data_IF_953111703966
#
_entry.id   IF_953111703966
#
_cell.length_a   1.000
_cell.length_b   1.000
_cell.length_c   1.000
_cell.angle_alpha   90.00
_cell.angle_beta   90.00
_cell.angle_gamma   90.00
#
_symmetry.space_group_name_H-M   'P 1'
#
loop_
_entity.id
_entity.type
_entity.pdbx_description
1 polymer ?
#
# COMPACT_ATOMS: atom_id res chain seq x y z
N UNK A 1 -15.28 -23.56 -31.28
CA UNK A 1 -16.08 -22.49 -30.70
C UNK A 1 -15.16 -21.61 -31.06
N UNK A 2 -14.70 -20.86 -31.73
CA UNK A 2 -13.89 -19.13 -31.86
C UNK A 2 -14.84 -18.34 -30.50
N UNK A 3 -13.60 -18.31 -29.50
CA UNK A 3 -14.12 -17.33 -28.25
C UNK A 3 -14.05 -16.40 -29.08
N UNK A 4 -14.73 -15.24 -28.82
CA UNK A 4 -14.94 -13.80 -29.18
C UNK A 4 -13.88 -12.98 -28.23
N UNK A 5 -12.96 -12.47 -28.44
CA UNK A 5 -12.25 -11.44 -27.69
C UNK A 5 -13.57 -10.60 -26.52
N UNK A 6 -13.16 -10.62 -25.74
CA UNK A 6 -13.95 -9.57 -24.71
C UNK A 6 -14.34 -8.28 -25.21
N UNK A 7 -13.54 -7.57 -25.93
CA UNK A 7 -13.93 -6.84 -26.64
C UNK A 7 -14.56 -6.62 -28.07
N UNK A 8 -14.66 -7.83 -28.59
CA UNK A 8 -15.87 -7.97 -29.90
C UNK A 8 -17.39 -8.08 -29.54
N UNK A 9 -16.99 -9.21 -27.65
CA UNK A 9 -17.97 -9.64 -26.97
C UNK A 9 -19.01 -8.36 -26.97
N UNK A 10 -17.99 -7.17 -26.30
CA UNK A 10 -18.71 -5.78 -25.89
C UNK A 10 -19.25 -4.84 -26.96
N UNK A 11 -18.35 -5.13 -27.62
CA UNK A 11 -18.88 -4.24 -29.12
C UNK A 11 -19.94 -4.65 -29.87
N UNK A 12 -20.22 -6.28 -29.95
CA UNK A 12 -20.96 -6.67 -30.46
C UNK A 12 -22.78 -6.29 -29.34
N UNK A 13 -22.23 -6.35 -28.21
CA UNK A 13 -23.56 -6.24 -27.28
C UNK A 13 -24.27 -4.57 -27.34
N UNK A 14 -23.04 -3.25 -27.30
CA UNK A 14 -23.66 -2.30 -27.16
C UNK A 14 -24.36 -1.58 -29.20
N UNK A 15 -23.46 -2.42 -29.80
CA UNK A 15 -24.03 -2.44 -31.27
C UNK A 15 -25.74 -2.82 -31.45
N UNK A 16 -25.51 -3.86 -30.70
CA UNK A 16 -27.53 -4.39 -30.66
C UNK A 16 -28.06 -2.96 -29.74
N UNK A 17 -27.57 -2.71 -28.95
CA UNK A 17 -28.49 -1.70 -27.80
C UNK A 17 -28.62 0.05 -28.52
N UNK A 18 -27.33 0.20 -29.44
CA UNK A 18 -27.35 1.58 -30.75
C UNK A 18 -28.30 1.37 -31.33
N UNK A 19 -28.53 0.05 -32.11
CA UNK A 19 -28.98 -0.03 -32.76
C UNK A 19 -30.52 -0.13 -32.85
N UNK A 20 -30.99 -0.62 -31.61
CA UNK A 20 -32.59 -0.39 -31.09
C UNK A 20 -32.86 1.25 -30.42
N UNK A 21 -31.54 2.19 -30.12
CA UNK A 21 -32.07 3.33 -29.42
C UNK A 21 -31.36 4.58 -30.84
N UNK A 22 -30.68 4.35 -31.75
CA UNK A 22 -29.95 4.93 -32.33
C UNK A 22 -29.66 4.57 -33.55
N UNK A 23 -30.50 3.90 -34.38
CA UNK A 23 -29.95 3.02 -35.54
C UNK A 23 -29.15 3.94 -36.31
N UNK A 24 -29.24 5.28 -37.23
CA UNK A 24 -28.19 6.46 -37.66
C UNK A 24 -26.82 6.37 -37.29
N UNK A 25 -26.39 6.36 -35.73
CA UNK A 25 -24.95 6.43 -35.19
C UNK A 25 -24.65 5.20 -35.16
N UNK A 26 -24.99 4.06 -35.21
CA UNK A 26 -24.57 2.58 -35.15
C UNK A 26 -23.40 2.31 -36.12
N UNK A 27 -23.56 2.75 -37.44
CA UNK A 27 -22.68 2.54 -38.36
C UNK A 27 -21.35 3.27 -38.05
N UNK A 28 -21.13 4.02 -36.93
CA UNK A 28 -20.24 5.15 -36.72
C UNK A 28 -19.47 4.43 -35.63
N UNK A 29 -19.91 3.09 -34.99
CA UNK A 29 -19.41 2.40 -33.84
C UNK A 29 -18.56 1.64 -34.25
N UNK A 30 -16.90 2.06 -33.42
CA UNK A 30 -15.77 1.59 -33.52
C UNK A 30 -15.32 2.10 -34.63
N UNK A 31 -15.96 3.66 -35.51
CA UNK A 31 -14.97 3.63 -36.58
C UNK A 31 -13.42 4.17 -37.00
N UNK A 32 -12.84 3.97 -37.30
CA UNK A 32 -11.48 4.09 -37.28
C UNK A 32 -10.70 4.27 -36.28
N UNK A 33 -11.65 3.50 -34.69
CA UNK A 33 -10.35 2.97 -33.81
C UNK A 33 -9.93 1.53 -34.15
N UNK A 34 -8.97 1.50 -32.91
CA UNK A 34 -8.37 0.45 -32.56
C UNK A 34 -8.40 -0.34 -31.25
N UNK A 35 -8.43 -1.47 -30.85
CA UNK A 35 -8.93 -1.96 -29.70
C UNK A 35 -8.32 -1.42 -28.82
N UNK A 36 -6.90 -1.24 -28.96
CA UNK A 36 -6.63 0.03 -27.62
C UNK A 36 -6.44 1.63 -27.47
N UNK A 37 -7.43 1.78 -28.59
CA UNK A 37 -7.72 2.73 -28.12
C UNK A 37 -9.45 2.89 -27.26
N UNK A 38 -9.99 1.97 -27.16
CA UNK A 38 -11.06 1.80 -26.39
C UNK A 38 -10.58 1.04 -25.33
N UNK A 39 -9.75 -0.06 -25.14
CA UNK A 39 -8.98 -0.74 -24.10
C UNK A 39 -7.97 -0.16 -23.12
N UNK A 40 -7.20 0.31 -23.69
CA UNK A 40 -6.39 1.24 -22.91
C UNK A 40 -6.67 2.73 -21.97
N UNK A 41 -7.85 3.68 -23.15
CA UNK A 41 -9.03 4.33 -22.20
C UNK A 41 -9.75 4.08 -21.11
N UNK A 42 -9.87 3.00 -21.78
CA UNK A 42 -11.13 2.35 -20.14
C UNK A 42 -10.46 2.01 -19.13
N UNK A 43 -9.28 1.43 -19.20
CA UNK A 43 -8.37 1.20 -18.24
C UNK A 43 -8.11 2.67 -17.54
N UNK A 44 -7.77 3.38 -18.05
CA UNK A 44 -7.08 4.78 -17.20
C UNK A 44 -8.23 4.75 -16.79
N UNK A 45 -9.55 4.90 -16.92
CA UNK A 45 -10.66 5.49 -15.92
C UNK A 45 -10.54 4.51 -14.99
N UNK A 46 -10.74 3.41 -15.19
CA UNK A 46 -10.90 2.44 -14.31
C UNK A 46 -9.81 2.37 -13.14
N UNK A 47 -8.14 2.25 -13.45
CA UNK A 47 -7.69 2.42 -12.51
C UNK A 47 -7.33 4.11 -11.82
N UNK A 48 -7.74 4.74 -12.61
CA UNK A 48 -8.56 6.41 -12.23
C UNK A 48 -9.19 6.18 -10.59
N UNK A 49 -10.46 5.92 -10.42
CA UNK A 49 -11.72 5.62 -10.19
C UNK A 49 -11.39 4.36 -8.84
N UNK A 50 -10.53 3.62 -9.51
CA UNK A 50 -10.31 2.92 -8.19
C UNK A 50 -9.16 3.23 -7.23
N UNK A 51 -8.18 3.95 -7.86
CA UNK A 51 -7.03 4.94 -6.90
C UNK A 51 -8.14 5.66 -6.06
N UNK A 52 -9.13 6.57 -6.27
CA UNK A 52 -9.78 7.45 -5.41
C UNK A 52 -10.42 6.57 -4.51
N UNK A 53 -10.50 5.30 -4.32
CA UNK A 53 -10.99 4.73 -3.12
C UNK A 53 -9.82 4.58 -2.88
N UNK A 54 -9.02 4.03 -3.01
CA UNK A 54 -7.40 3.65 -2.05
C UNK A 54 -7.37 5.10 -1.10
N UNK A 55 -6.86 5.99 -2.15
CA UNK A 55 -7.02 7.52 -1.05
C UNK A 55 -7.77 7.87 -0.23
N UNK A 56 -9.18 7.50 -0.29
CA UNK A 56 -9.87 7.67 0.75
C UNK A 56 -9.64 6.25 1.88
N UNK A 57 -9.49 5.62 1.49
CA UNK A 57 -8.79 3.90 2.35
C UNK A 57 -7.72 4.70 3.23
N UNK A 58 -6.90 4.95 2.44
CA UNK A 58 -5.55 5.70 3.07
C UNK A 58 -5.64 7.05 3.98
N UNK A 59 -6.67 7.92 3.57
CA UNK A 59 -7.17 8.80 4.12
C UNK A 59 -7.72 8.76 5.66
N UNK A 60 -8.44 7.71 5.59
CA UNK A 60 -9.23 7.23 6.51
C UNK A 60 -8.32 6.75 7.84
N UNK A 61 -7.45 5.78 7.84
CA UNK A 61 -6.12 5.53 7.97
C UNK A 61 -5.12 6.02 9.01
N UNK A 62 -5.28 7.09 8.02
CA UNK A 62 -4.20 8.07 8.67
C UNK A 62 -4.36 9.36 9.54
N UNK A 63 -6.07 9.42 9.38
CA UNK A 63 -6.68 9.97 10.75
C UNK A 63 -6.52 9.19 11.52
N UNK A 64 -7.12 7.80 11.72
CA UNK A 64 -7.08 6.81 12.88
C UNK A 64 -5.78 7.07 13.00
N UNK A 65 -4.74 6.96 12.94
CA UNK A 65 -3.52 6.73 13.22
C UNK A 65 -2.90 7.85 13.83
N UNK A 66 -3.48 8.97 13.39
CA UNK A 66 -3.03 10.79 13.73
C UNK A 66 -4.10 10.21 15.46
N UNK A 67 -5.12 9.91 15.67
CA UNK A 67 -5.87 10.06 16.64
C UNK A 67 -5.50 8.90 17.76
N UNK A 68 -5.03 7.85 17.35
CA UNK A 68 -3.69 7.16 17.89
C UNK A 68 -2.59 7.32 18.47
N UNK A 69 -2.04 8.42 17.70
CA UNK A 69 -0.69 8.43 17.95
C UNK A 69 -0.89 9.71 19.56
N UNK A 70 -2.02 10.32 19.44
CA UNK A 70 -2.38 11.61 20.69
C UNK A 70 -2.84 10.51 21.38
N UNK A 71 -3.63 9.74 21.41
CA UNK A 71 -4.17 9.11 22.53
C UNK A 71 -3.11 8.17 23.46
N UNK A 72 -2.20 7.70 22.43
CA UNK A 72 -0.94 7.16 23.10
C UNK A 72 0.37 7.86 23.38
N UNK A 73 0.38 9.13 23.36
CA UNK A 73 1.79 10.38 23.99
C UNK A 73 2.20 10.29 25.07
N UNK A 74 1.58 9.58 26.10
CA UNK A 74 2.25 9.50 27.39
C UNK A 74 2.39 7.84 27.70
N UNK A 75 2.13 6.57 26.54
CA UNK A 75 2.60 5.41 27.10
C UNK A 75 3.71 4.76 26.73
N UNK A 76 4.37 5.32 27.71
CA UNK A 76 5.80 4.84 27.69
C UNK A 76 6.14 3.45 27.50
N UNK A 77 7.32 2.51 26.34
CA UNK A 77 7.41 1.95 26.12
C UNK A 77 9.05 1.58 25.89
N UNK A 78 9.37 0.46 26.18
CA UNK A 78 10.74 0.36 25.13
C UNK A 78 10.72 0.29 23.98
N UNK A 79 11.45 1.40 23.22
CA UNK A 79 12.38 1.28 22.20
C UNK A 79 13.14 0.26 21.73
N UNK A 80 13.05 -0.40 20.60
CA UNK A 80 13.43 -2.07 20.26
C UNK A 80 14.38 -1.68 18.82
N UNK A 81 15.91 -2.08 19.15
CA UNK A 81 16.54 -2.67 17.87
C UNK A 81 17.26 -3.58 17.99
N UNK A 82 17.24 -4.84 16.87
CA UNK A 82 17.29 -5.76 17.01
C UNK A 82 16.72 -6.79 17.42
N UNK A 83 15.50 -6.23 18.23
CA UNK A 83 14.84 -7.34 18.93
C UNK A 83 14.99 -6.91 20.05
N UNK A 84 16.05 -6.18 21.43
CA UNK A 84 16.18 -5.43 22.27
C UNK A 84 15.85 -4.56 22.92
N UNK A 85 16.00 -4.27 23.86
CA UNK A 85 15.72 -2.98 24.39
C UNK A 85 16.67 -1.94 24.17
N UNK A 86 16.04 -0.92 23.82
CA UNK A 86 17.31 0.60 23.38
C UNK A 86 17.23 1.41 24.10
N UNK A 87 16.74 2.77 24.01
CA UNK A 87 16.05 3.75 24.38
C UNK A 87 14.31 4.10 24.92
N UNK A 88 13.75 4.55 25.67
CA UNK A 88 12.53 4.87 25.69
C UNK A 88 11.97 5.13 24.88
N UNK A 89 11.08 4.94 24.69
CA UNK A 89 9.53 5.77 23.28
C UNK A 89 8.59 6.04 24.22
N UNK A 90 7.38 6.91 23.05
CA UNK A 90 6.16 6.26 23.55
C UNK A 90 5.43 6.06 22.36
N UNK A 91 4.14 4.81 22.54
CA UNK A 91 3.75 4.53 21.48
C UNK A 91 2.79 5.22 20.56
N UNK A 92 2.55 6.22 21.01
CA UNK A 92 2.59 7.61 20.43
C UNK A 92 3.29 8.07 19.23
N UNK A 93 4.75 8.26 20.04
CA UNK A 93 5.98 8.18 18.60
C UNK A 93 5.52 7.30 17.76
N UNK A 94 5.93 6.03 17.84
CA UNK A 94 5.75 4.62 17.09
C UNK A 94 4.76 4.64 16.13
N UNK A 95 3.04 5.45 16.41
CA UNK A 95 2.07 5.51 15.43
C UNK A 95 2.36 6.62 14.58
N UNK A 96 3.18 8.44 15.53
CA UNK A 96 3.50 8.76 14.85
C UNK A 96 4.63 8.82 13.25
N UNK A 97 4.92 7.97 13.63
CA UNK A 97 6.06 7.48 12.86
C UNK A 97 5.29 7.04 11.31
N UNK A 98 4.30 5.84 11.37
CA UNK A 98 3.30 5.21 10.82
C UNK A 98 2.11 6.33 10.02
N UNK A 99 2.00 7.36 10.70
CA UNK A 99 1.16 8.46 10.20
C UNK A 99 1.63 9.14 8.87
N UNK A 100 2.98 9.38 9.28
CA UNK A 100 3.91 10.09 8.50
C UNK A 100 4.06 9.39 7.01
N UNK A 101 4.48 7.96 7.20
CA UNK A 101 4.30 7.17 6.22
C UNK A 101 2.90 7.21 5.52
N UNK A 102 1.67 6.92 6.12
CA UNK A 102 0.54 6.96 5.50
C UNK A 102 0.21 8.12 4.89
N UNK A 103 0.67 9.64 4.99
CA UNK A 103 0.86 11.17 4.41
C UNK A 103 1.74 10.56 3.05
N UNK A 104 2.84 9.78 3.25
CA UNK A 104 3.31 9.36 1.50
C UNK A 104 3.03 8.97 0.68
N UNK A 105 1.97 7.99 1.29
CA UNK A 105 1.47 6.97 0.34
C UNK A 105 0.46 7.64 -0.15
N UNK A 106 -0.61 8.36 0.72
CA UNK A 106 -1.19 9.56 -0.41
C UNK A 106 -0.88 9.76 -1.07
N UNK A 107 0.19 11.03 -1.11
CA UNK A 107 0.72 11.61 -1.95
C UNK A 107 1.47 10.92 -3.24
N UNK A 108 1.99 9.88 -2.76
CA UNK A 108 2.16 8.72 -4.07
C UNK A 108 0.82 8.03 -5.03
N UNK A 109 -0.05 7.91 -4.42
CA UNK A 109 -1.50 7.54 -5.04
C UNK A 109 -1.76 8.61 -5.70
N UNK A 110 -1.89 9.97 -5.33
CA UNK A 110 -2.06 10.80 -6.37
C UNK A 110 -1.69 11.57 -7.41
N UNK A 111 0.07 11.04 -7.20
CA UNK A 111 0.82 11.34 -8.68
C UNK A 111 0.48 9.99 -9.34
N UNK A 112 0.28 8.67 -8.68
CA UNK A 112 -0.19 7.54 -9.47
C UNK A 112 -1.12 7.78 -10.71
N UNK A 113 -2.18 8.25 -9.63
CA UNK A 113 -3.99 8.77 -10.13
C UNK A 113 -3.71 9.88 -11.54
N UNK A 114 -2.72 10.77 -10.99
CA UNK A 114 -2.41 11.55 -12.16
C UNK A 114 -1.70 10.70 -13.24
N UNK A 115 -0.93 10.01 -13.27
CA UNK A 115 0.10 9.33 -13.96
C UNK A 115 -0.78 8.78 -14.90
N UNK A 116 -1.76 7.78 -14.38
CA UNK A 116 -2.72 6.64 -15.03
C UNK A 116 -3.64 7.10 -15.55
N UNK A 117 -4.05 8.74 -15.85
CA UNK A 117 -5.04 9.19 -16.23
C UNK A 117 -4.70 9.87 -17.94
N UNK A 118 -4.75 8.83 -18.35
CA UNK A 118 -4.19 9.21 -20.07
C UNK A 118 -4.72 8.16 -20.52
N UNK A 119 -5.58 8.71 -21.82
CA UNK A 119 -6.43 7.56 -22.86
C UNK A 119 -5.83 7.89 -24.36
N UNK A 120 -6.35 7.40 -25.04
CA UNK A 120 -5.61 7.50 -26.43
C UNK A 120 -6.97 7.43 -27.28
N UNK A 121 -6.16 8.11 -28.78
CA UNK A 121 -7.49 7.36 -29.50
C UNK A 121 -6.86 8.12 -31.00
N UNK A 122 -5.64 7.53 -30.92
CA UNK A 122 -4.24 7.53 -32.18
C UNK A 122 -4.44 6.82 -33.07
N UNK A 123 -5.26 5.36 -32.86
CA UNK A 123 -5.83 4.47 -34.16
C UNK A 123 -4.10 3.74 -33.68
N UNK A 124 -4.05 2.31 -34.99
CA UNK A 124 -3.81 0.95 -35.02
C UNK A 124 -2.05 1.15 -34.20
N UNK A 125 -1.56 2.10 -34.78
CA UNK A 125 -0.04 2.63 -34.76
C UNK A 125 0.22 4.08 -34.13
N UNK A 126 -0.64 4.34 -33.65
CA UNK A 126 -0.25 6.09 -32.86
C UNK A 126 -0.40 7.07 -34.07
N UNK A 127 -0.34 6.67 -35.13
CA UNK A 127 -0.28 7.58 -36.04
C UNK A 127 -1.24 8.77 -36.76
N UNK A 128 -2.42 9.02 -35.68
CA UNK A 128 -3.78 9.39 -36.25
C UNK A 128 -4.23 9.25 -37.69
N UNK A 129 -5.00 7.69 -38.56
CA UNK A 129 -4.64 8.38 -39.83
C UNK A 129 -5.98 8.48 -40.14
N UNK A 130 -6.81 7.72 -39.21
CA UNK A 130 -8.38 8.20 -39.29
C UNK A 130 -8.42 9.86 -38.61
N UNK A 131 -8.12 10.27 -37.85
CA UNK A 131 -9.19 11.42 -36.73
C UNK A 131 -7.42 12.28 -36.69
N UNK A 132 -7.48 13.15 -36.65
CA UNK A 132 -6.78 14.02 -35.96
C UNK A 132 -6.20 14.22 -34.62
N UNK A 133 -5.05 15.12 -34.07
CA UNK A 133 -5.45 14.79 -32.48
C UNK A 133 -6.57 15.97 -31.85
N UNK A 134 -7.30 16.56 -32.79
CA UNK A 134 -8.26 17.15 -31.57
C UNK A 134 -9.18 16.68 -31.79
N UNK A 135 -9.55 15.37 -32.27
CA UNK A 135 -10.59 14.51 -31.98
C UNK A 135 -10.24 13.61 -30.99
N UNK A 136 -8.93 12.99 -30.48
CA UNK A 136 -8.45 12.59 -29.03
C UNK A 136 -8.42 13.54 -28.27
N UNK A 137 -8.09 15.02 -28.15
CA UNK A 137 -8.25 15.53 -27.39
C UNK A 137 -9.89 15.85 -26.55
N UNK A 138 -11.03 15.87 -27.54
CA UNK A 138 -11.91 16.18 -27.19
C UNK A 138 -12.55 14.79 -26.58
N UNK A 139 -12.21 13.84 -27.45
CA UNK A 139 -12.91 12.41 -26.20
C UNK A 139 -11.85 12.53 -24.98
N UNK A 140 -11.01 12.92 -25.14
CA UNK A 140 -10.51 12.54 -23.75
C UNK A 140 -10.69 13.81 -22.40
N UNK A 141 -10.72 15.05 -23.14
CA UNK A 141 -11.58 16.41 -21.60
C UNK A 141 -13.67 15.45 -21.95
N UNK A 142 -13.91 14.66 -22.47
CA UNK A 142 -15.40 14.51 -22.31
C UNK A 142 -15.12 13.29 -20.93
N UNK A 143 -14.07 12.66 -21.28
CA UNK A 143 -13.64 11.51 -20.42
C UNK A 143 -12.73 12.07 -18.63
N UNK A 144 -12.42 13.61 -18.75
CA UNK A 144 -11.21 13.97 -17.61
C UNK A 144 -10.00 13.11 -17.38
N UNK A 145 -9.71 12.88 -18.69
CA UNK A 145 -8.28 12.29 -18.85
C UNK A 145 -8.15 13.37 -20.11
N UNK A 146 -6.00 12.93 -19.72
CA UNK A 146 -5.26 13.63 -20.58
C UNK A 146 -4.45 12.83 -21.84
N UNK A 147 -4.66 13.48 -23.18
CA UNK A 147 -4.30 13.14 -23.92
C UNK A 147 -2.82 12.45 -24.03
N UNK A 148 -2.61 10.96 -24.43
CA UNK A 148 -1.19 10.67 -24.78
C UNK A 148 -0.33 11.37 -25.47
N UNK A 149 0.82 11.80 -25.11
CA UNK A 149 1.44 13.28 -26.01
C UNK A 149 1.81 12.04 -26.98
N UNK A 150 2.90 11.08 -27.03
CA UNK A 150 3.46 10.12 -28.04
C UNK A 150 2.56 8.40 -27.43
N UNK A 151 1.53 7.89 -28.23
CA UNK A 151 1.62 6.46 -28.11
C UNK A 151 2.13 5.17 -29.46
N UNK A 152 1.74 4.17 -29.05
CA UNK A 152 1.80 3.07 -30.26
C UNK A 152 0.24 2.77 -30.22
N UNK A 153 0.44 1.85 -30.34
CA UNK A 153 -1.37 1.30 -30.74
C UNK A 153 -1.56 1.06 -29.35
N UNK A 154 -0.49 1.19 -27.94
CA UNK A 154 -0.83 1.29 -26.86
C UNK A 154 -0.22 2.60 -26.16
N UNK A 155 -0.84 2.54 -24.81
CA UNK A 155 -0.26 3.72 -23.96
C UNK A 155 1.16 3.54 -23.19
N UNK A 156 2.10 3.85 -23.23
CA UNK A 156 3.20 3.70 -22.83
C UNK A 156 3.48 2.69 -21.70
N UNK A 157 3.65 1.26 -21.31
CA UNK A 157 3.26 0.71 -19.96
C UNK A 157 4.32 0.74 -18.98
N UNK A 158 5.77 1.76 -19.51
CA UNK A 158 6.22 2.22 -17.95
C UNK A 158 5.26 3.37 -17.17
N UNK A 159 4.12 3.70 -17.66
CA UNK A 159 2.80 4.36 -16.73
C UNK A 159 2.43 3.22 -16.14
N UNK A 160 2.09 2.62 -16.35
CA UNK A 160 1.29 1.26 -15.38
C UNK A 160 2.24 0.71 -14.36
N UNK A 161 3.81 0.55 -14.73
CA UNK A 161 4.59 -0.10 -14.28
C UNK A 161 5.23 0.84 -12.69
N UNK A 162 4.53 2.55 -13.16
CA UNK A 162 4.98 3.50 -11.57
C UNK A 162 3.84 3.68 -10.96
N UNK A 163 2.96 3.37 -11.70
CA UNK A 163 1.09 3.40 -10.93
C UNK A 163 1.50 2.20 -10.05
N UNK A 164 2.22 1.06 -10.52
CA UNK A 164 2.17 -0.38 -10.04
C UNK A 164 3.07 -0.63 -8.27
N UNK A 165 4.04 0.59 -8.55
CA UNK A 165 4.96 0.53 -7.73
C UNK A 165 4.11 1.47 -6.42
N UNK A 166 3.82 2.37 -6.55
CA UNK A 166 2.68 3.01 -5.56
C UNK A 166 2.12 1.88 -4.81
N UNK A 167 1.09 1.18 -5.28
CA UNK A 167 0.10 -0.11 -4.65
C UNK A 167 1.05 -0.92 -4.00
N UNK A 168 2.33 -1.35 -4.40
CA UNK A 168 3.39 -1.97 -3.83
C UNK A 168 4.05 -1.22 -2.50
N UNK A 169 4.39 -0.18 -2.52
CA UNK A 169 5.01 0.90 -1.67
C UNK A 169 3.37 0.85 -0.77
N UNK A 170 2.53 1.18 -0.79
CA UNK A 170 1.39 1.02 0.13
C UNK A 170 1.01 -0.61 0.69
N UNK A 171 1.11 -1.56 0.33
CA UNK A 171 0.74 -2.97 0.59
C UNK A 171 1.79 -3.14 1.86
N UNK A 172 3.49 -2.55 1.36
CA UNK A 172 4.63 -2.58 2.08
C UNK A 172 4.33 -1.88 3.61
N UNK A 173 3.70 -0.74 3.48
CA UNK A 173 3.80 -0.07 4.61
C UNK A 173 2.88 -0.85 5.35
N UNK A 174 1.74 -1.16 5.31
CA UNK A 174 0.61 -1.97 5.60
C UNK A 174 0.98 -3.49 6.17
N UNK A 175 1.86 -4.05 5.43
CA UNK A 175 2.94 -5.48 6.45
C UNK A 175 3.19 -4.62 7.44
N UNK A 176 4.12 -3.53 7.02
CA UNK A 176 5.14 -3.02 8.46
C UNK A 176 5.23 -2.80 10.04
N UNK A 177 3.42 -1.77 9.46
CA UNK A 177 2.27 -1.83 10.22
C UNK A 177 2.05 -3.11 11.00
N UNK A 178 1.35 -4.22 10.16
CA UNK A 178 1.46 -5.41 11.27
C UNK A 178 2.15 -6.51 11.60
N UNK A 179 3.12 -6.47 11.01
CA UNK A 179 4.47 -7.02 11.61
C UNK A 179 4.78 -6.44 13.26
N UNK A 180 4.62 -5.01 13.30
CA UNK A 180 5.08 -4.77 14.55
C UNK A 180 3.78 -4.77 15.44
N UNK A 181 2.37 -4.77 15.41
CA UNK A 181 1.49 -5.45 15.90
C UNK A 181 1.44 -6.88 16.41
N UNK A 182 1.88 -7.70 15.42
CA UNK A 182 2.44 -8.84 15.77
C UNK A 182 3.76 -9.37 16.62
N UNK A 183 4.50 -8.48 16.73
CA UNK A 183 5.66 -8.38 17.26
C UNK A 183 5.20 -7.78 19.13
N UNK A 184 4.26 -7.28 19.03
CA UNK A 184 4.11 -6.74 19.87
C UNK A 184 2.71 -7.44 20.90
N UNK A 185 2.34 -8.00 19.90
CA UNK A 185 1.29 -8.96 20.64
C UNK A 185 1.91 -10.86 21.39
N UNK A 186 3.25 -10.90 21.11
CA UNK A 186 4.03 -11.87 21.31
C UNK A 186 3.62 -12.11 22.91
N UNK A 187 3.58 -13.39 23.19
CA UNK A 187 3.41 -13.78 24.84
C UNK A 187 4.85 -13.14 25.39
N UNK A 188 5.91 -13.03 25.53
CA UNK A 188 6.35 -12.07 26.59
C UNK A 188 6.60 -11.09 25.77
N UNK A 189 5.98 -10.33 25.21
CA UNK A 189 5.63 -8.54 25.25
C UNK A 189 4.02 -8.37 25.99
N UNK A 190 3.52 -9.01 25.26
CA UNK A 190 1.92 -8.43 24.99
C UNK A 190 1.46 -6.65 25.65
N UNK A 191 2.07 -6.14 24.69
CA UNK A 191 1.74 -4.66 24.94
C UNK A 191 0.78 -3.74 23.98
N UNK A 192 0.08 -4.81 22.93
CA UNK A 192 -0.88 -4.78 22.05
C UNK A 192 -1.14 -5.89 21.42
N UNK A 193 -2.48 -5.92 20.77
CA UNK A 193 -3.16 -6.96 20.73
C UNK A 193 -4.11 -6.55 19.45
N UNK A 194 -4.25 -7.29 18.04
CA UNK A 194 -5.25 -7.05 17.26
C UNK A 194 -6.49 -7.20 18.12
N UNK A 195 -7.89 -7.11 17.32
CA UNK A 195 -9.24 -7.06 17.91
C UNK A 195 -9.72 -8.30 18.29
N UNK A 196 -9.95 -9.61 19.14
CA UNK A 196 -10.44 -10.08 19.06
C UNK A 196 -11.79 -10.17 19.72
N UNK A 197 -12.72 -10.84 19.13
CA UNK A 197 -14.42 -10.99 19.31
C UNK A 197 -14.41 -12.11 20.37
N UNK A 198 -15.55 -11.76 21.17
CA UNK A 198 -15.44 -13.51 22.01
C UNK A 198 -16.05 -14.19 21.38
N UNK A 199 -16.96 -14.37 20.20
CA UNK A 199 -17.55 -15.44 19.54
C UNK A 199 -16.18 -16.20 18.28
N UNK A 200 -14.87 -15.21 18.51
CA UNK A 200 -13.90 -15.86 17.95
C UNK A 200 -13.20 -16.70 18.08
N UNK A 201 -12.53 -17.81 17.38
CA UNK A 201 -11.97 -19.07 17.94
C UNK A 201 -10.76 -19.06 17.66
N UNK A 202 -9.85 -18.58 18.35
CA UNK A 202 -8.29 -18.11 18.68
C UNK A 202 -7.44 -18.95 18.13
N UNK A 203 -7.78 -20.27 18.27
CA UNK A 203 -7.26 -21.69 17.97
C UNK A 203 -8.08 -22.93 17.89
N UNK A 204 -7.74 -23.58 16.97
CA UNK A 204 -8.65 -25.06 16.94
C UNK A 204 -8.02 -25.93 17.98
N UNK A 205 -7.01 -26.00 18.56
CA UNK A 205 -6.69 -26.96 19.93
C UNK A 205 -6.21 -26.26 20.88
N UNK A 206 -6.37 -25.17 21.24
CA UNK A 206 -5.53 -24.48 22.07
C UNK A 206 -6.98 -23.32 22.49
N UNK A 207 -7.96 -23.07 23.29
CA UNK A 207 -8.98 -22.29 23.63
C UNK A 207 -8.28 -20.96 24.13
N UNK A 208 -7.18 -21.02 24.87
CA UNK A 208 -6.58 -19.47 25.28
C UNK A 208 -6.14 -19.13 24.47
N UNK A 209 -5.78 -19.54 22.94
CA UNK A 209 -4.75 -18.52 22.39
C UNK A 209 -5.00 -17.58 21.37
N UNK A 210 -4.39 -16.59 21.57
CA UNK A 210 -5.40 -15.40 20.46
C UNK A 210 -3.92 -15.21 19.50
N UNK A 211 -4.18 -15.80 18.18
CA UNK A 211 -3.45 -15.59 17.17
C UNK A 211 -3.33 -14.29 16.31
N UNK A 212 -2.48 -13.44 16.05
CA UNK A 212 -2.95 -12.32 15.13
C UNK A 212 -3.00 -12.66 13.58
N UNK A 213 -4.12 -13.37 13.27
CA UNK A 213 -4.97 -14.16 12.24
C UNK A 213 -4.85 -12.58 11.48
N UNK A 214 -5.46 -11.45 11.88
CA UNK A 214 -6.07 -10.26 10.86
C UNK A 214 -4.16 -9.96 10.43
N UNK A 215 -3.06 -9.67 11.27
CA UNK A 215 -2.27 -9.01 10.71
C UNK A 215 -1.29 -10.01 9.82
N UNK A 216 -1.14 -11.36 10.11
CA UNK A 216 -0.79 -12.65 9.37
C UNK A 216 -1.22 -12.17 7.98
N UNK A 217 -2.50 -12.17 8.05
CA UNK A 217 -3.29 -12.17 6.47
C UNK A 217 -2.99 -11.28 5.86
N UNK A 218 -2.79 -9.85 6.37
CA UNK A 218 -2.05 -8.66 5.85
C UNK A 218 -0.35 -8.56 5.03
N UNK A 219 0.00 -9.38 6.09
CA UNK A 219 1.76 -9.73 5.49
C UNK A 219 1.54 -10.57 4.58
N UNK A 220 0.64 -11.52 4.47
CA UNK A 220 0.40 -12.64 3.41
C UNK A 220 0.01 -11.76 1.86
N UNK A 221 -0.72 -11.15 1.96
CA UNK A 221 -1.43 -10.34 0.79
C UNK A 221 -0.87 -9.08 0.08
N UNK A 222 0.46 -8.67 1.42
CA UNK A 222 1.30 -7.83 0.73
C UNK A 222 2.39 -8.17 -0.07
N UNK A 223 2.60 -9.79 0.21
CA UNK A 223 3.46 -10.30 -0.60
C UNK A 223 3.17 -10.97 -1.93
N UNK A 224 2.01 -10.63 -2.04
CA UNK A 224 1.19 -11.28 -3.25
C UNK A 224 1.14 -10.18 -4.38
N UNK A 225 0.56 -8.95 -3.62
CA UNK A 225 0.85 -7.69 -4.27
C UNK A 225 2.49 -7.72 -4.94
N UNK A 226 3.28 -7.38 -4.07
CA UNK A 226 4.94 -7.27 -4.76
C UNK A 226 5.20 -8.24 -5.28
N UNK A 227 4.54 -9.83 -5.79
CA UNK A 227 5.23 -11.16 -6.46
C UNK A 227 5.10 -10.42 -7.98
N UNK A 228 3.51 -9.47 -8.01
CA UNK A 228 3.07 -9.42 -9.49
C UNK A 228 4.05 -8.13 -10.12
N UNK A 229 4.69 -7.20 -9.36
CA UNK A 229 5.50 -6.22 -10.29
C UNK A 229 6.05 -6.51 -11.38
N UNK A 230 7.20 -7.33 -10.95
CA UNK A 230 7.79 -8.06 -11.53
C UNK A 230 7.46 -8.22 -13.20
N UNK A 231 6.03 -8.88 -12.78
CA UNK A 231 5.57 -9.33 -14.56
C UNK A 231 4.95 -7.93 -14.76
N UNK A 232 4.33 -6.97 -13.88
CA UNK A 232 4.08 -5.21 -14.55
C UNK A 232 5.37 -4.42 -15.30
N UNK A 233 6.68 -4.48 -14.50
CA UNK A 233 7.55 -4.15 -15.50
C UNK A 233 8.09 -4.91 -16.88
N UNK A 234 7.96 -6.20 -16.67
CA UNK A 234 8.34 -6.68 -18.07
C UNK A 234 7.22 -6.42 -19.25
N UNK A 235 6.11 -5.99 -18.91
CA UNK A 235 5.36 -5.42 -19.73
C UNK A 235 5.29 -4.36 -20.47
N UNK A 236 6.50 -3.31 -20.08
CA UNK A 236 6.75 -2.66 -21.23
C UNK A 236 7.68 -3.25 -22.08
N UNK A 237 8.07 -4.29 -22.33
CA UNK A 237 9.07 -4.59 -23.39
C UNK A 237 8.52 -5.21 -24.25
N UNK A 238 7.43 -3.99 -25.26
CA UNK A 238 6.63 -4.84 -26.19
C UNK A 238 7.29 -4.35 -27.40
N UNK A 239 6.94 -5.45 -28.49
CA UNK A 239 7.61 -5.34 -29.93
C UNK A 239 6.68 -4.41 -30.57
N UNK A 240 7.82 -3.57 -31.48
CA UNK A 240 7.79 -2.46 -31.83
C UNK A 240 6.44 -1.89 -31.55
N UNK A 241 5.08 -1.60 -32.56
CA UNK A 241 3.97 -0.81 -31.78
C UNK A 241 2.98 -1.28 -30.88
N UNK A 242 3.27 -2.89 -31.08
CA UNK A 242 2.56 -3.68 -30.10
C UNK A 242 3.09 -5.02 -29.93
N UNK A 243 2.88 -5.87 -29.14
CA UNK A 243 2.33 -7.42 -29.51
C UNK A 243 1.15 -7.72 -28.26
N UNK A 244 0.41 -8.95 -28.28
CA UNK A 244 -0.52 -8.84 -27.12
C UNK A 244 0.35 -9.40 -25.55
N UNK A 245 1.32 -9.80 -25.80
CA UNK A 245 1.86 -10.35 -24.23
C UNK A 245 1.45 -9.85 -23.18
N UNK A 246 1.53 -8.35 -23.18
CA UNK A 246 1.06 -7.80 -21.83
C UNK A 246 -0.29 -7.77 -21.59
N UNK A 247 -1.07 -8.31 -22.32
CA UNK A 247 -2.72 -8.45 -22.21
C UNK A 247 -3.39 -9.61 -21.23
N UNK A 248 -2.46 -10.74 -21.12
CA UNK A 248 -2.41 -11.65 -20.44
C UNK A 248 -2.57 -11.50 -19.34
N UNK A 249 -1.46 -10.81 -18.82
CA UNK A 249 -0.56 -10.50 -17.38
C UNK A 249 -1.91 -9.15 -16.62
N UNK A 250 -1.97 -8.23 -17.43
CA UNK A 250 -2.75 -6.73 -17.20
C UNK A 250 -4.00 -7.59 -16.52
N UNK A 251 -5.02 -8.42 -17.45
CA UNK A 251 -5.87 -8.92 -16.84
C UNK A 251 -6.45 -9.84 -15.81
N UNK A 252 -5.05 -10.08 -15.12
CA UNK A 252 -4.90 -10.67 -13.56
C UNK A 252 -3.90 -9.86 -12.40
N UNK A 253 -3.14 -8.98 -13.06
CA UNK A 253 -2.13 -8.47 -11.78
C UNK A 253 -2.87 -6.92 -11.54
N UNK A 254 -3.35 -6.61 -12.66
CA UNK A 254 -4.13 -4.94 -12.20
C UNK A 254 -5.41 -5.07 -11.36
N UNK A 255 -6.38 -5.73 -11.90
CA UNK A 255 -7.78 -5.50 -11.08
C UNK A 255 -7.25 -6.07 -9.34
N UNK A 256 -6.52 -7.46 -9.48
CA UNK A 256 -5.85 -8.12 -8.39
C UNK A 256 -5.77 -7.27 -7.24
N UNK A 257 -4.41 -6.57 -7.63
CA UNK A 257 -3.82 -5.97 -6.58
C UNK A 257 -4.26 -4.46 -6.01
N UNK A 258 -5.38 -3.71 -7.10
CA UNK A 258 -6.28 -2.90 -6.42
C UNK A 258 -7.36 -3.59 -5.53
N UNK A 259 -7.89 -4.43 -5.78
CA UNK A 259 -8.82 -5.49 -4.85
C UNK A 259 -8.27 -5.80 -3.79
N UNK A 260 -7.26 -6.09 -3.62
CA UNK A 260 -5.86 -6.60 -2.69
C UNK A 260 -5.70 -5.52 -1.63
N UNK A 261 -5.62 -4.39 -2.45
CA UNK A 261 -4.65 -3.31 -1.34
C UNK A 261 -6.53 -2.41 -1.04
N UNK A 262 -7.32 -2.21 -1.41
CA UNK A 262 -8.37 -1.94 -0.94
C UNK A 262 -9.18 -2.97 0.34
N UNK A 263 -9.12 -4.21 0.14
CA UNK A 263 -9.37 -5.09 1.35
C UNK A 263 -8.45 -4.97 2.04
N UNK A 264 -7.00 -4.75 2.04
CA UNK A 264 -5.78 -4.96 3.08
C UNK A 264 -6.37 -3.61 3.82
N UNK A 265 -6.77 -2.20 3.29
CA UNK A 265 -7.06 -0.79 4.14
C UNK A 265 -7.89 -1.42 4.92
N UNK A 266 -9.42 -1.79 4.68
CA UNK A 266 -10.31 -1.86 5.19
C UNK A 266 -9.83 -2.69 6.61
N UNK A 267 -9.24 -3.79 5.78
CA UNK A 267 -8.70 -4.79 7.31
C UNK A 267 -8.28 -4.17 8.22
N UNK A 268 -6.87 -3.22 7.65
CA UNK A 268 -5.87 -2.75 8.77
C UNK A 268 -7.05 -1.29 9.45
N UNK A 269 -7.56 -1.14 8.96
CA UNK A 269 -8.63 -0.12 10.06
C UNK A 269 -9.32 -0.70 11.08
N UNK A 270 -10.09 -2.21 10.53
CA UNK A 270 -10.65 -2.89 11.44
C UNK A 270 -9.52 -2.90 12.70
N UNK A 271 -8.33 -3.23 12.45
CA UNK A 271 -7.36 -3.87 13.05
C UNK A 271 -7.02 -2.29 14.19
N UNK A 272 -6.98 -1.36 13.53
CA UNK A 272 -6.70 -0.07 14.35
C UNK A 272 -7.79 0.39 15.26
N UNK A 273 -8.65 0.31 14.60
CA UNK A 273 -10.27 0.82 15.84
C UNK A 273 -10.73 -0.72 16.92
N UNK A 274 -10.23 -1.07 16.97
CA UNK A 274 -10.38 -2.46 17.96
C UNK A 274 -8.78 -2.97 18.23
N UNK A 275 -7.63 -1.79 18.13
CA UNK A 275 -6.23 -2.30 18.95
C UNK A 275 -6.59 -2.27 20.42
N UNK A 276 -6.17 -3.54 21.06
CA UNK A 276 -5.71 -3.26 22.34
C UNK A 276 -4.34 -2.90 23.08
N UNK A 277 -4.57 -2.06 23.55
CA UNK A 277 -3.24 -1.13 23.75
C UNK A 277 -3.11 -1.44 25.58
N UNK A 278 -1.98 -2.52 26.17
CA UNK A 278 -1.33 -2.22 27.54
C UNK A 278 -0.59 -1.18 28.04
N UNK A 279 -0.63 -0.23 27.91
CA UNK A 279 0.07 1.03 28.87
C UNK A 279 1.25 0.81 29.75
N UNK A 280 0.18 -0.09 30.83
CA UNK A 280 0.79 -0.90 32.19
C UNK A 280 2.00 -2.19 31.77
N UNK A 281 1.31 -2.72 31.22
CA UNK A 281 2.56 -4.07 30.14
C UNK A 281 3.54 -3.15 29.58
N UNK A 282 3.61 -2.14 28.99
CA UNK A 282 4.83 -1.59 28.12
C UNK A 282 5.42 -1.19 28.98
N UNK A 283 5.09 -0.13 30.48
CA UNK A 283 5.96 0.50 31.48
C UNK A 283 6.45 -0.33 32.19
N UNK A 284 6.20 -1.76 32.22
CA UNK A 284 6.72 -3.02 33.23
C UNK A 284 7.44 -3.47 32.29
N UNK A 285 7.82 -3.59 30.78
CA UNK A 285 8.41 -4.06 30.00
C UNK A 285 10.03 -3.24 29.92
N UNK A 286 9.42 -2.10 29.81
CA UNK A 286 10.57 -1.03 30.10
C UNK A 286 11.36 -1.31 31.21
N UNK A 287 10.40 -1.60 32.39
CA UNK A 287 11.08 -1.27 33.75
C UNK A 287 12.19 -2.51 33.68
N UNK A 288 11.73 -3.68 33.24
CA UNK A 288 12.25 -5.04 33.73
C UNK A 288 13.66 -4.94 32.72
N UNK A 289 14.31 -4.02 32.74
CA UNK A 289 15.74 -3.58 32.05
C UNK A 289 16.34 -2.89 33.14
N UNK A 290 15.91 -2.62 34.76
CA UNK A 290 16.46 -2.47 35.97
C UNK A 290 17.08 -0.94 35.32
N UNK A 291 16.87 -0.27 34.51
CA UNK A 291 17.57 1.17 34.31
C UNK A 291 18.28 1.33 33.08
N UNK A 292 18.89 -0.10 32.36
CA UNK A 292 19.47 -0.24 31.83
C UNK A 292 19.55 0.60 30.76
N UNK A 293 18.30 1.11 30.26
CA UNK A 293 17.53 1.82 29.02
C UNK A 293 18.18 3.23 29.02
N UNK A 294 18.90 3.46 30.46
CA UNK A 294 19.34 4.68 30.40
C UNK A 294 20.47 4.77 30.54
N UNK A 295 21.36 4.18 30.03
CA UNK A 295 22.84 4.01 30.45
C UNK A 295 23.58 5.20 29.46
N UNK A 296 23.18 5.11 28.04
CA UNK A 296 23.78 5.94 27.28
C UNK A 296 23.70 7.70 28.07
N UNK A 297 22.45 7.76 28.37
CA UNK A 297 22.14 9.62 29.05
C UNK A 297 22.87 9.42 30.04
N UNK A 298 23.38 8.45 30.81
CA UNK A 298 23.59 8.70 32.24
C UNK A 298 25.20 8.59 31.85
N UNK A 299 26.10 8.19 30.69
CA UNK A 299 27.44 8.40 30.21
C UNK A 299 27.55 9.70 29.52
N UNK A 300 26.52 9.82 28.76
CA UNK A 300 26.47 11.69 29.14
C UNK A 300 26.68 12.56 29.75
N UNK A 301 25.74 12.32 30.64
CA UNK A 301 25.69 13.34 32.05
C UNK A 301 27.16 13.13 32.41
N UNK A 302 27.91 12.24 32.40
CA UNK A 302 29.41 12.37 32.82
C UNK A 302 30.43 12.87 31.98
N UNK A 303 30.09 12.36 30.45
CA UNK A 303 30.98 13.57 29.44
C UNK A 303 30.42 15.13 29.85
N UNK A 304 29.43 15.25 30.13
CA UNK A 304 28.99 17.10 30.20
C UNK A 304 29.57 17.23 31.92
N UNK A 305 29.73 16.44 32.96
CA UNK A 305 30.66 16.79 34.09
C UNK A 305 31.73 16.62 33.80
N UNK A 306 32.58 16.35 32.41
CA UNK A 306 34.15 16.67 32.75
C UNK A 306 34.93 15.42 32.66
N UNK A 307 34.26 14.01 32.41
CA UNK A 307 34.88 12.70 32.54
C UNK A 307 35.31 12.59 31.14
N UNK A 308 36.24 12.16 30.52
CA UNK A 308 36.87 11.74 29.16
C UNK A 308 35.91 10.65 29.01
N UNK A 309 35.38 10.52 27.66
CA UNK A 309 34.03 9.46 27.10
C UNK A 309 34.60 8.18 27.18
N UNK A 310 35.99 7.92 27.25
CA UNK A 310 36.39 6.54 27.22
C UNK A 310 36.04 6.12 29.29
N UNK A 311 36.58 6.89 29.85
CA UNK A 311 36.49 6.70 31.12
C UNK A 311 34.55 6.43 31.46
N UNK A 312 33.86 7.66 31.56
CA UNK A 312 32.39 7.53 31.50
C UNK A 312 31.76 6.32 30.66
N UNK A 313 32.42 5.49 29.57
CA UNK A 313 31.72 4.22 28.64
C UNK A 313 32.27 3.49 29.85
N UNK A 314 33.60 3.05 30.19
CA UNK A 314 34.22 1.99 31.16
C UNK A 314 33.46 1.76 32.24
N UNK A 315 32.97 3.06 33.25
CA UNK A 315 32.53 2.93 34.15
C UNK A 315 31.00 2.44 33.95
N UNK A 316 30.44 3.45 33.51
CA UNK A 316 28.47 2.75 32.64
C UNK A 316 28.53 1.34 32.49
N UNK A 317 29.12 0.75 31.47
CA UNK A 317 29.24 -0.47 31.29
C UNK A 317 30.10 -1.46 32.12
N UNK A 318 31.11 -1.15 33.37
CA UNK A 318 31.10 -2.12 34.30
C UNK A 318 29.88 -2.20 35.11
N UNK A 319 29.07 -1.03 35.79
CA UNK A 319 27.76 -0.78 36.22
C UNK A 319 26.94 -1.87 35.40
N UNK A 320 26.83 -1.64 33.99
CA UNK A 320 25.66 -2.36 33.41
C UNK A 320 25.94 -3.29 32.86
N UNK A 321 26.72 -4.37 33.61
CA UNK A 321 27.09 -5.79 33.36
C UNK A 321 27.02 -6.35 34.34
N UNK A 322 27.09 -5.89 35.41
CA UNK A 322 26.89 -6.00 37.13
C UNK A 322 25.36 -6.49 36.76
N UNK A 323 24.49 -5.55 36.80
CA UNK A 323 23.04 -5.29 36.87
C UNK A 323 22.55 -6.88 36.12
N UNK A 324 23.44 -6.88 34.63
CA UNK A 324 22.73 -7.87 33.58
C UNK A 324 22.98 -9.05 34.35
N UNK A 325 24.48 -9.50 35.84
CA UNK A 325 25.03 -10.81 35.76
C UNK A 325 23.67 -10.86 37.20
N UNK A 326 23.06 -9.81 38.21
CA UNK A 326 22.30 -9.94 39.51
C UNK A 326 21.26 -9.97 38.98
N UNK A 327 20.48 -10.23 37.47
CA UNK A 327 19.29 -10.11 37.44
C UNK A 327 18.74 -8.60 38.15
#
# INVERSE_FOLDING_TARGET
RTTLSTEEWLMSSIAEKIAASAPEVNRYLHFGLTSSDVLDTALALQLRDSTDLLIAGWTTVAARLKSLARKHEHSWMAGRTHGVHAEPITFGVKLAGWHAEALRNLERLERARELISFGKISGAVGAFTHFGTDYEAQVCKALDLTPEPVSTQIIPRDRHADYFHALVLSASAIERFALEIRHLQKTEVLEAEEPFSDDQKGSSAMPHKRNPVLCENLCGLSRLIRSYEHAVVENIGVWHERDISHSSVERVVLPDAVLLLDFMLHRFLRVLDGLAVDPARMKKNLESSKGLVYSQKVMLRLIDAGMGRGAAYELVQRSAMKTWKTG
#
